data_IF_722615418882
#
_entry.id   IF_722615418882
#
_cell.length_a   1.000
_cell.length_b   1.000
_cell.length_c   1.000
_cell.angle_alpha   90.00
_cell.angle_beta   90.00
_cell.angle_gamma   90.00
#
_symmetry.space_group_name_H-M   'P 1'
#
loop_
_entity.id
_entity.type
_entity.pdbx_description
1 polymer ?
#
# COMPACT_ATOMS: atom_id res chain seq x y z
N UNK A 1 16.36 4.15 17.11
CA UNK A 1 16.30 5.59 16.14
C UNK A 1 15.83 4.92 14.85
N UNK A 2 14.58 5.56 14.49
CA UNK A 2 13.71 5.77 12.83
C UNK A 2 13.87 4.55 12.02
N UNK A 3 13.20 3.73 12.41
CA UNK A 3 12.64 3.08 11.48
C UNK A 3 11.67 4.05 10.22
N UNK A 4 12.13 4.07 8.92
CA UNK A 4 11.87 4.62 7.87
C UNK A 4 10.82 5.56 8.25
N UNK A 5 11.02 7.35 8.44
CA UNK A 5 9.30 7.72 8.67
C UNK A 5 8.59 8.16 7.04
N UNK A 6 7.78 6.98 7.01
CA UNK A 6 6.87 7.10 5.90
C UNK A 6 5.95 8.02 5.43
N UNK A 7 6.71 9.25 5.85
CA UNK A 7 5.63 10.15 6.26
C UNK A 7 5.71 11.47 5.33
N UNK A 8 6.80 11.32 3.88
CA UNK A 8 6.53 11.55 2.82
C UNK A 8 5.87 10.99 1.30
N UNK A 9 5.03 11.37 0.85
CA UNK A 9 3.83 10.58 0.00
C UNK A 9 5.60 10.99 -1.13
N UNK A 10 5.86 9.72 -1.63
CA UNK A 10 6.45 9.65 -2.34
C UNK A 10 6.97 10.17 -3.58
N UNK A 11 7.23 10.38 -4.72
CA UNK A 11 7.05 11.06 -5.93
C UNK A 11 5.74 9.67 -6.68
N UNK A 12 5.99 8.57 -6.07
CA UNK A 12 5.67 7.73 -6.88
C UNK A 12 4.22 7.34 -6.59
N UNK A 13 3.94 7.56 -5.36
CA UNK A 13 2.20 7.69 -4.84
C UNK A 13 1.53 8.99 -5.16
N UNK A 14 2.32 9.95 -5.80
CA UNK A 14 2.00 11.39 -6.06
C UNK A 14 1.52 10.88 -7.39
N UNK A 15 2.51 10.51 -8.54
CA UNK A 15 2.55 10.28 -9.56
C UNK A 15 1.10 8.92 -10.32
N UNK A 16 1.32 8.12 -9.23
CA UNK A 16 0.34 6.64 -9.11
C UNK A 16 -0.94 7.14 -9.12
N UNK A 17 -1.50 8.21 -8.00
CA UNK A 17 -2.83 9.08 -7.96
C UNK A 17 -3.04 9.26 -8.77
N UNK A 18 -2.47 10.60 -9.60
CA UNK A 18 -2.71 11.17 -10.48
C UNK A 18 -2.88 10.35 -11.85
N UNK A 19 -2.38 8.63 -11.83
CA UNK A 19 -2.45 8.03 -12.97
C UNK A 19 -3.91 7.44 -12.98
N UNK A 20 -4.57 6.57 -11.51
CA UNK A 20 -5.55 6.14 -11.44
C UNK A 20 -6.89 7.44 -11.91
N UNK A 21 -6.89 8.65 -11.03
CA UNK A 21 -7.31 9.82 -11.53
C UNK A 21 -7.72 9.90 -13.25
N UNK A 22 -6.11 10.28 -13.62
CA UNK A 22 -6.61 10.34 -15.22
C UNK A 22 -7.46 9.02 -16.03
N UNK A 23 -7.08 7.86 -15.56
CA UNK A 23 -7.84 6.64 -16.04
C UNK A 23 -9.48 6.57 -15.36
N UNK A 24 -9.66 7.72 -14.34
CA UNK A 24 -11.46 7.42 -14.22
C UNK A 24 -11.59 6.05 -13.28
N UNK A 25 -10.76 5.31 -12.59
CA UNK A 25 -10.50 4.53 -11.99
C UNK A 25 -11.42 5.21 -10.99
N UNK A 26 -11.88 4.29 -9.52
CA UNK A 26 -12.65 4.41 -8.60
C UNK A 26 -11.31 5.14 -7.33
N UNK A 27 -11.77 6.25 -6.82
CA UNK A 27 -10.91 6.73 -5.68
C UNK A 27 -10.15 5.83 -4.64
N UNK A 28 -9.32 5.48 -4.25
CA UNK A 28 -8.54 4.90 -2.88
C UNK A 28 -8.02 5.79 -1.93
N UNK A 29 -8.68 5.56 -0.62
CA UNK A 29 -8.15 5.85 0.88
C UNK A 29 -6.82 5.91 0.87
N UNK A 30 -5.84 6.69 0.89
CA UNK A 30 -4.40 6.55 1.31
C UNK A 30 -4.14 6.52 2.24
N UNK A 31 -2.71 6.03 2.70
CA UNK A 31 -2.23 5.73 3.69
C UNK A 31 -2.67 4.89 4.94
N UNK A 32 -3.87 3.75 4.48
CA UNK A 32 -4.02 3.56 5.67
C UNK A 32 -3.79 2.22 6.12
N UNK A 33 -4.23 2.27 7.50
CA UNK A 33 -3.53 1.07 8.84
C UNK A 33 -4.03 -0.07 8.82
N UNK A 34 -3.44 -1.46 8.47
CA UNK A 34 -3.80 -2.68 8.89
C UNK A 34 -3.58 -3.10 9.95
N UNK A 35 -4.73 -3.64 10.78
CA UNK A 35 -4.71 -4.08 12.00
C UNK A 35 -5.26 -5.34 12.06
N UNK A 36 -4.49 -6.61 12.64
CA UNK A 36 -4.78 -7.61 12.89
C UNK A 36 -4.78 -8.04 14.10
N UNK A 37 -6.03 -8.64 14.51
CA UNK A 37 -5.40 -9.23 15.94
C UNK A 37 -4.92 -7.94 16.98
N UNK A 38 -5.52 -7.10 17.11
CA UNK A 38 -5.29 -5.66 17.46
C UNK A 38 -3.65 -5.00 17.38
N UNK A 39 -2.95 -5.81 16.30
CA UNK A 39 -1.35 -5.55 16.27
C UNK A 39 -1.47 -4.81 15.09
N UNK A 40 -0.95 -3.26 14.31
CA UNK A 40 -0.85 -3.13 13.31
C UNK A 40 0.21 -3.72 12.55
N UNK A 41 -0.59 -4.53 11.01
CA UNK A 41 0.98 -5.56 10.66
C UNK A 41 1.18 -4.38 8.75
N UNK A 42 0.54 -3.92 8.80
CA UNK A 42 0.94 -3.04 7.46
C UNK A 42 0.38 -1.65 7.16
N UNK A 43 0.78 -0.59 6.87
CA UNK A 43 0.43 0.96 6.31
C UNK A 43 0.29 0.78 5.00
N UNK A 44 -0.29 1.12 4.32
CA UNK A 44 -1.07 0.89 2.79
C UNK A 44 -1.13 2.14 1.91
N UNK A 45 -0.07 2.21 0.67
CA UNK A 45 -0.63 3.84 0.25
C UNK A 45 -1.97 3.75 -0.26
N UNK A 46 -2.64 3.18 -1.04
CA UNK A 46 -3.74 2.97 -1.26
C UNK A 46 -4.67 1.82 -0.46
N UNK A 47 -6.05 2.36 -0.75
CA UNK A 47 -7.54 1.21 0.30
C UNK A 47 -8.61 1.46 -0.33
N UNK A 48 -9.28 0.41 -1.04
CA UNK A 48 -10.20 0.12 -1.62
C UNK A 48 -11.15 -1.02 -0.27
N UNK A 49 -12.18 -0.18 0.60
CA UNK A 49 -12.83 -0.47 1.23
C UNK A 49 -13.72 -1.80 0.92
N UNK A 50 -14.37 -1.57 0.20
CA UNK A 50 -15.52 -2.54 -0.50
C UNK A 50 -14.86 -3.77 -0.96
N UNK A 51 -14.31 -3.74 -1.55
CA UNK A 51 -13.13 -4.77 -1.94
C UNK A 51 -11.71 -5.24 -1.46
N UNK A 52 -11.57 -5.04 -0.54
CA UNK A 52 -10.69 -4.92 0.51
C UNK A 52 -9.31 -5.21 -0.25
N UNK A 53 -8.99 -3.99 -0.87
CA UNK A 53 -8.16 -4.29 -2.24
C UNK A 53 -7.09 -3.10 -1.32
N UNK A 54 -5.59 -3.56 -1.05
CA UNK A 54 -4.55 -2.31 -0.96
C UNK A 54 -3.68 -2.13 -2.19
N UNK A 55 -3.60 -1.06 -2.30
CA UNK A 55 -2.62 -0.66 -3.54
C UNK A 55 -1.73 0.13 -2.68
N UNK A 56 -0.49 -0.47 -3.51
CA UNK A 56 1.24 -0.22 -2.69
C UNK A 56 1.58 0.28 -4.23
N UNK A 57 3.24 1.39 -3.54
CA UNK A 57 3.67 1.81 -4.93
C UNK A 57 4.98 1.53 -4.40
N UNK A 58 5.00 0.39 -5.25
CA UNK A 58 6.74 -0.05 -4.84
C UNK A 58 8.08 0.55 -5.65
N UNK A 59 8.53 1.51 -5.16
CA UNK A 59 9.70 1.86 -5.34
C UNK A 59 10.83 0.19 -6.11
N UNK A 60 11.60 0.78 -6.69
CA UNK A 60 12.85 -0.43 -6.93
C UNK A 60 13.09 -0.66 -6.11
N UNK A 61 13.17 -2.03 -5.13
CA UNK A 61 13.57 -2.57 -3.89
C UNK A 61 15.09 -1.83 -3.61
N UNK A 62 14.92 -0.67 -2.84
CA UNK A 62 16.33 -0.42 -1.69
C UNK A 62 16.86 -1.65 -1.03
N UNK A 63 18.12 -2.20 -1.36
CA UNK A 63 18.41 -3.05 -0.58
C UNK A 63 18.13 -2.53 1.15
N UNK A 64 17.44 -3.61 1.81
CA UNK A 64 16.99 -3.11 3.08
C UNK A 64 18.49 -3.92 4.06
N UNK A 65 18.92 -2.44 4.29
CA UNK A 65 19.89 -3.26 5.41
C UNK A 65 19.25 -3.35 6.81
N UNK A 66 19.70 -4.11 7.67
CA UNK A 66 19.49 -4.89 8.64
C UNK A 66 20.04 -3.54 9.88
N UNK A 67 19.05 -3.13 10.84
CA UNK A 67 19.22 -2.31 11.59
C UNK A 67 20.68 -2.59 12.86
N UNK A 68 20.63 -3.79 12.98
CA UNK A 68 21.99 -4.47 14.31
C UNK A 68 21.92 -5.97 14.28
N UNK A 69 23.16 -6.27 13.19
CA UNK A 69 23.90 -7.34 12.74
C UNK A 69 22.96 -8.65 12.38
N UNK A 70 22.01 -8.48 12.18
CA UNK A 70 20.95 -9.60 11.21
C UNK A 70 21.44 -9.89 10.00
N UNK A 71 20.95 -10.67 9.34
CA UNK A 71 21.13 -10.60 8.12
C UNK A 71 19.71 -10.37 7.10
N UNK A 72 20.39 -9.95 5.59
CA UNK A 72 19.02 -9.00 5.43
C UNK A 72 17.91 -10.13 4.67
N UNK A 73 18.46 -11.61 4.78
CA UNK A 73 17.40 -12.40 4.55
C UNK A 73 16.15 -12.85 5.82
N UNK A 74 16.92 -12.12 6.96
CA UNK A 74 15.92 -12.32 8.29
C UNK A 74 14.80 -11.68 8.00
N UNK A 75 15.24 -10.02 7.54
CA UNK A 75 14.53 -8.78 7.05
C UNK A 75 13.48 -9.37 6.40
N UNK A 76 13.73 -9.93 4.98
CA UNK A 76 12.84 -10.13 3.63
C UNK A 76 11.72 -11.17 4.22
N UNK A 77 12.22 -12.48 5.16
CA UNK A 77 11.20 -13.17 5.73
C UNK A 77 10.56 -12.87 6.66
N UNK A 78 10.99 -11.69 7.49
CA UNK A 78 9.65 -11.24 8.55
C UNK A 78 8.56 -10.43 7.45
N UNK A 79 9.11 -9.52 6.53
CA UNK A 79 7.95 -8.94 5.69
C UNK A 79 7.41 -10.10 5.11
N UNK A 80 7.87 -10.74 4.30
CA UNK A 80 6.76 -11.51 3.46
C UNK A 80 6.05 -12.70 5.16
N UNK A 81 6.38 -12.94 5.74
CA UNK A 81 5.71 -13.98 6.75
C UNK A 81 4.30 -12.85 6.98
N UNK A 82 4.71 -11.66 7.59
CA UNK A 82 3.88 -10.46 7.50
C UNK A 82 2.64 -9.67 6.55
N UNK A 83 3.14 -9.78 4.71
CA UNK A 83 2.51 -9.64 3.94
C UNK A 83 1.55 -11.05 4.08
N UNK A 84 1.94 -12.34 3.92
CA UNK A 84 1.34 -13.81 4.19
C UNK A 84 0.05 -13.42 5.29
N UNK A 85 0.30 -12.98 5.92
CA UNK A 85 -0.98 -12.69 7.24
C UNK A 85 -1.95 -11.80 6.96
N UNK A 86 -1.65 -10.70 6.30
CA UNK A 86 -2.39 -9.88 5.29
C UNK A 86 -3.33 -10.89 4.44
N UNK A 87 -2.70 -11.48 3.70
CA UNK A 87 -2.95 -12.19 2.46
C UNK A 87 -4.28 -13.13 3.23
N UNK A 88 -3.86 -13.79 4.53
CA UNK A 88 -4.79 -14.88 5.04
C UNK A 88 -5.94 -14.50 5.20
N UNK A 89 -5.91 -12.99 5.46
CA UNK A 89 -7.58 -12.56 5.81
C UNK A 89 -7.73 -11.76 4.64
N UNK A 90 -7.92 -12.48 3.61
CA UNK A 90 -8.54 -12.22 2.67
C UNK A 90 -8.29 -10.39 1.93
N UNK A 91 -7.50 -10.42 2.25
CA UNK A 91 -6.78 -8.78 1.73
C UNK A 91 -5.63 -8.90 0.14
N UNK A 92 -6.60 -8.31 -0.82
CA UNK A 92 -5.57 -8.46 -1.84
C UNK A 92 -4.90 -7.04 -2.01
N UNK A 93 -3.86 -7.86 -2.94
CA UNK A 93 -2.61 -6.45 -3.10
C UNK A 93 -2.80 -5.93 -5.11
N UNK A 94 -2.57 -4.67 -5.08
CA UNK A 94 -2.43 -4.45 -6.72
C UNK A 94 -1.01 -3.49 -6.47
N UNK A 95 0.20 -4.04 -6.52
CA UNK A 95 1.82 -3.98 -6.41
C UNK A 95 1.87 -3.08 -7.80
N UNK A 96 2.41 -1.65 -7.85
CA UNK A 96 2.78 -0.98 -8.74
C UNK A 96 4.25 -0.61 -8.81
N UNK A 97 5.15 -0.79 -9.78
CA UNK A 97 6.29 -0.33 -10.19
C UNK A 97 6.22 1.08 -10.91
N UNK A 98 7.39 2.01 -10.43
CA UNK A 98 7.68 3.18 -11.89
C UNK A 98 7.39 2.60 -13.32
N UNK A 99 7.83 1.70 -14.03
CA UNK A 99 7.52 1.22 -14.96
C UNK A 99 5.66 0.76 -15.31
N UNK A 100 5.24 0.17 -14.65
CA UNK A 100 3.35 0.26 -14.95
C UNK A 100 3.18 1.50 -14.89
N UNK A 101 3.03 2.84 -14.36
CA UNK A 101 2.59 3.50 -14.63
C UNK A 101 2.71 4.41 -16.07
N UNK A 102 4.11 3.96 -16.83
CA UNK A 102 3.76 4.02 -18.30
C UNK A 102 3.11 3.02 -19.06
N UNK A 103 4.05 2.09 -20.04
CA UNK A 103 3.39 1.39 -20.95
C UNK A 103 3.16 -0.10 -20.53
N UNK A 104 3.26 -0.21 -19.14
CA UNK A 104 2.44 -1.23 -18.17
C UNK A 104 1.05 -0.80 -18.14
N UNK A 105 0.15 0.16 -18.31
CA UNK A 105 -0.76 0.95 -17.68
C UNK A 105 -1.57 -0.04 -17.75
N UNK A 106 -2.26 -0.15 -18.85
CA UNK A 106 -3.99 -0.91 -19.49
C UNK A 106 -3.73 -2.25 -18.92
N UNK A 107 -2.39 -2.76 -18.62
CA UNK A 107 -2.14 -4.15 -17.46
C UNK A 107 -2.83 -3.90 -16.00
N UNK A 108 -2.35 -2.83 -15.64
CA UNK A 108 -2.62 -2.35 -14.07
C UNK A 108 -4.12 -2.51 -13.97
N UNK A 109 -4.32 -1.61 -15.10
CA UNK A 109 -5.88 -0.72 -14.70
C UNK A 109 -6.71 -1.82 -14.96
N UNK A 110 -6.70 -2.76 -15.79
CA UNK A 110 -7.74 -3.81 -15.83
C UNK A 110 -7.32 -4.90 -14.74
N UNK A 111 -6.50 -4.98 -14.15
CA UNK A 111 -5.91 -5.37 -12.77
C UNK A 111 -6.68 -5.07 -11.74
N UNK A 112 -6.68 -4.01 -11.69
CA UNK A 112 -7.45 -3.17 -10.69
C UNK A 112 -8.71 -3.29 -10.60
N UNK A 113 -9.43 -2.67 -11.68
CA UNK A 113 -10.96 -3.07 -12.08
C UNK A 113 -11.47 -4.68 -11.85
N UNK A 114 -10.61 -5.45 -12.48
CA UNK A 114 -11.14 -7.07 -11.99
C UNK A 114 -11.24 -6.87 -10.52
N UNK A 115 -10.30 -6.30 -9.72
CA UNK A 115 -10.04 -6.69 -8.07
C UNK A 115 -10.94 -6.19 -7.58
N UNK A 116 -11.11 -4.72 -7.83
CA UNK A 116 -12.69 -4.13 -7.67
C UNK A 116 -14.31 -4.84 -7.84
N UNK A 117 -14.01 -5.29 -8.64
CA UNK A 117 -15.10 -6.50 -8.98
C UNK A 117 -15.82 -7.51 -8.08
N UNK A 118 -14.60 -7.80 -7.14
CA UNK A 118 -15.05 -9.00 -6.61
C UNK A 118 -15.12 -8.14 -4.78
N UNK A 119 -16.63 -8.48 -4.29
CA UNK A 119 -16.30 -7.74 -2.93
C UNK A 119 -15.45 -8.61 -1.63
N UNK A 120 -15.18 -7.74 -0.73
CA UNK A 120 -14.08 -7.92 -0.05
C UNK A 120 -14.60 -9.21 0.69
N UNK A 121 -14.22 -10.00 1.93
CA UNK A 121 -14.24 -11.20 2.18
C UNK A 121 -15.55 -11.03 3.12
N UNK A 122 -16.21 -11.60 3.43
CA UNK A 122 -17.66 -11.65 4.18
C UNK A 122 -17.34 -11.66 5.50
N UNK A 123 -16.40 -12.20 6.23
CA UNK A 123 -15.67 -12.21 7.36
C UNK A 123 -14.40 -10.99 8.00
N UNK A 124 -14.77 -10.05 8.42
CA UNK A 124 -13.39 -9.51 8.00
C UNK A 124 -12.35 -9.20 9.69
N UNK A 125 -11.62 -10.45 9.30
CA UNK A 125 -10.50 -10.53 10.18
C UNK A 125 -9.62 -9.44 10.59
N UNK A 126 -9.80 -8.27 9.75
CA UNK A 126 -8.72 -7.03 9.77
C UNK A 126 -9.49 -5.63 10.40
N UNK A 127 -8.91 -4.37 10.83
CA UNK A 127 -9.41 -3.00 10.67
C UNK A 127 -8.65 -2.23 9.42
N UNK A 128 -9.27 -1.88 8.85
CA UNK A 128 -8.66 -0.30 8.11
C UNK A 128 -8.95 0.76 8.79
N UNK A 129 -8.06 1.67 9.12
CA UNK A 129 -7.96 2.99 9.37
C UNK A 129 -7.24 3.98 8.90
N UNK A 130 -7.74 4.36 8.25
CA UNK A 130 -7.12 6.05 7.54
C UNK A 130 -7.02 6.83 8.23
N UNK A 131 -5.12 6.82 7.83
CA UNK A 131 -4.72 7.97 8.72
C UNK A 131 -4.80 9.44 8.47
N UNK A 132 -5.10 10.32 9.62
CA UNK A 132 -5.09 11.83 9.45
C UNK A 132 -3.43 12.41 8.76
N UNK A 133 -3.76 12.24 7.39
CA UNK A 133 -3.00 12.67 6.76
C UNK A 133 -2.95 14.06 7.24
N UNK A 134 -1.38 14.39 7.36
CA UNK A 134 -1.06 15.86 8.18
C UNK A 134 -1.63 16.64 6.72
N UNK A 135 -2.11 17.90 7.27
CA UNK A 135 -2.23 19.28 6.70
C UNK A 135 -1.01 19.59 6.09
N UNK A 136 -0.96 20.31 5.23
CA UNK A 136 0.08 21.00 4.03
C UNK A 136 0.18 21.93 5.42
N UNK A 137 1.39 22.16 5.87
CA UNK A 137 1.98 23.05 6.85
C UNK A 137 1.59 24.40 5.47
N UNK A 138 0.72 25.37 5.34
CA UNK A 138 0.31 26.57 5.05
C UNK A 138 1.52 27.00 5.70
N UNK A 139 3.06 27.55 5.04
CA UNK A 139 3.77 28.77 5.61
C UNK A 139 3.02 29.72 5.37
N UNK A 140 2.89 30.30 6.40
CA UNK A 140 2.45 31.65 6.62
C UNK A 140 3.89 32.28 5.56
N UNK A 141 3.50 32.93 5.12
CA UNK A 141 4.04 34.13 4.48
C UNK A 141 3.66 35.71 4.83
#
# INVERSE_FOLDING_TARGET
MAAADGRAETWLETKGRLRFRAAGLPPYLPQVELWIDGRLVKVVDGWYEDAAVAVEFDGRVEYVRPACGGRPEDVLFDEKRREDLVRATGIRFVRLVDEDLGPGWTAVERRVLRELEVPGPAERLFRAVPRDVGRVRASLG
#
